data_IF_172137502169
#
_entry.id   IF_172137502169
#
_cell.length_a   1.000
_cell.length_b   1.000
_cell.length_c   1.000
_cell.angle_alpha   90.00
_cell.angle_beta   90.00
_cell.angle_gamma   90.00
#
_symmetry.space_group_name_H-M   'P 1'
#
loop_
_entity.id
_entity.type
_entity.pdbx_description
1 polymer ?
#
# COMPACT_ATOMS: atom_id res chain seq x y z
N UNK A 1 23.68 -16.12 6.96
CA UNK A 1 22.03 -15.90 6.16
C UNK A 1 21.30 -15.65 5.59
N UNK A 2 21.34 -15.73 4.44
CA UNK A 2 21.05 -14.77 3.58
C UNK A 2 19.71 -14.76 3.18
N UNK A 3 18.75 -14.23 4.00
CA UNK A 3 17.17 -14.03 4.28
C UNK A 3 16.79 -13.97 3.24
N UNK A 4 17.08 -12.51 2.89
CA UNK A 4 16.55 -11.09 2.34
C UNK A 4 16.91 -11.41 0.32
N UNK A 5 17.88 -12.21 0.46
CA UNK A 5 17.98 -12.51 -0.90
C UNK A 5 17.18 -13.67 -1.28
N UNK A 6 16.91 -14.77 -0.37
CA UNK A 6 16.08 -15.66 -0.26
C UNK A 6 14.68 -15.52 -0.40
N UNK A 7 14.41 -15.11 0.30
CA UNK A 7 13.05 -14.20 0.57
C UNK A 7 12.75 -13.47 -1.04
N UNK A 8 13.60 -12.49 -1.52
CA UNK A 8 13.09 -11.92 -2.87
C UNK A 8 13.11 -12.63 -4.15
N UNK A 9 13.68 -13.72 -4.18
CA UNK A 9 13.86 -14.74 -5.59
C UNK A 9 12.67 -15.55 -5.05
N UNK A 10 12.21 -16.15 -3.75
CA UNK A 10 11.15 -17.06 -3.62
C UNK A 10 9.89 -16.24 -4.02
N UNK A 11 9.66 -14.57 -3.67
CA UNK A 11 9.04 -14.24 -3.97
C UNK A 11 8.77 -13.58 -5.52
N UNK A 12 9.71 -13.95 -5.97
CA UNK A 12 9.93 -13.22 -8.07
C UNK A 12 9.35 -14.77 -8.36
N UNK A 13 9.66 -15.38 -7.85
CA UNK A 13 9.67 -16.96 -8.77
C UNK A 13 8.25 -17.09 -8.58
N UNK A 14 7.82 -16.84 -7.37
CA UNK A 14 5.69 -17.29 -7.32
C UNK A 14 5.14 -16.09 -8.18
N UNK A 15 5.46 -15.16 -8.74
CA UNK A 15 5.08 -14.01 -9.33
C UNK A 15 4.74 -14.72 -10.56
N UNK A 16 6.20 -14.76 -11.05
CA UNK A 16 6.75 -15.29 -12.45
C UNK A 16 5.98 -16.76 -12.93
N UNK A 17 5.57 -17.54 -12.16
CA UNK A 17 4.44 -18.49 -12.44
C UNK A 17 3.72 -18.30 -13.08
N UNK A 18 3.29 -19.38 -13.76
CA UNK A 18 2.58 -19.24 -15.43
C UNK A 18 0.73 -19.42 -14.69
N UNK A 19 0.50 -19.69 -13.42
CA UNK A 19 -0.93 -20.08 -13.11
C UNK A 19 -1.03 -18.67 -12.42
N UNK A 20 -0.11 -17.42 -11.97
CA UNK A 20 -0.29 -16.42 -11.10
C UNK A 20 -1.07 -15.07 -12.46
N UNK A 21 -1.73 -15.24 -11.95
CA UNK A 21 -2.44 -13.77 -13.47
C UNK A 21 -2.45 -12.38 -12.27
N UNK A 22 -2.31 -12.37 -10.74
CA UNK A 22 -2.69 -11.11 -9.93
C UNK A 22 -1.69 -11.83 -8.56
N UNK A 23 -1.40 -10.23 -7.73
CA UNK A 23 -1.06 -10.73 -6.65
C UNK A 23 -1.40 -9.37 -5.51
N UNK A 24 -2.08 -10.10 -4.33
CA UNK A 24 -2.55 -8.69 -3.24
C UNK A 24 -1.63 -8.98 -2.02
N UNK A 25 -1.08 -8.62 -1.97
CA UNK A 25 -0.28 -8.07 -0.65
C UNK A 25 -0.40 -7.67 0.65
N UNK A 26 -0.78 -8.02 1.71
CA UNK A 26 -1.19 -7.71 2.96
C UNK A 26 0.68 -7.68 3.35
N UNK A 27 0.55 -5.79 3.70
CA UNK A 27 1.37 -5.88 4.11
C UNK A 27 1.46 -4.68 5.95
N UNK A 28 2.32 -4.57 6.77
CA UNK A 28 2.65 -4.33 7.78
C UNK A 28 3.21 -2.49 7.25
N UNK A 29 4.10 -2.96 6.89
CA UNK A 29 5.09 -1.55 6.30
C UNK A 29 5.15 -1.83 4.84
N UNK A 30 5.11 -0.44 4.13
CA UNK A 30 5.53 -0.43 2.74
C UNK A 30 6.13 0.74 2.55
N UNK A 31 7.40 0.30 1.63
CA UNK A 31 8.12 1.43 1.06
C UNK A 31 8.88 0.70 -0.13
N UNK A 32 10.01 2.00 -1.16
CA UNK A 32 10.07 1.84 -2.12
C UNK A 32 11.14 1.10 -2.85
N UNK A 33 11.84 0.89 -1.70
CA UNK A 33 13.14 -0.26 -1.89
C UNK A 33 12.68 -1.23 -1.95
N UNK A 34 11.58 -1.79 -1.47
CA UNK A 34 10.63 -3.19 -1.41
C UNK A 34 10.08 -3.44 -3.02
N UNK A 35 9.50 -1.94 -3.06
CA UNK A 35 8.03 -2.15 -4.01
C UNK A 35 9.51 -2.43 -5.61
N UNK A 36 10.29 -1.86 -5.45
CA UNK A 36 11.52 -1.94 -6.15
C UNK A 36 11.73 -3.56 -7.13
N UNK A 37 11.90 -4.03 -5.95
CA UNK A 37 12.01 -5.67 -6.28
C UNK A 37 11.03 -6.22 -7.15
N UNK A 38 9.78 -5.87 -7.21
CA UNK A 38 8.82 -6.60 -7.74
C UNK A 38 8.20 -5.83 -8.76
N UNK A 39 8.29 -4.67 -9.11
CA UNK A 39 7.84 -3.92 -9.72
C UNK A 39 7.82 -4.12 -11.00
N UNK A 40 8.72 -4.83 -11.88
CA UNK A 40 8.55 -5.10 -12.94
C UNK A 40 7.70 -6.12 -13.09
N UNK A 41 7.70 -7.33 -12.11
CA UNK A 41 6.87 -8.79 -11.87
C UNK A 41 5.27 -7.93 -11.87
N UNK A 42 5.34 -6.55 -11.43
CA UNK A 42 3.47 -6.54 -11.04
C UNK A 42 3.20 -6.14 -12.27
N UNK A 43 4.27 -5.00 -13.48
CA UNK A 43 3.75 -4.81 -14.66
C UNK A 43 3.17 -6.11 -15.55
N UNK A 44 4.55 -7.27 -15.21
CA UNK A 44 4.03 -8.02 -16.32
C UNK A 44 3.06 -9.11 -16.21
N UNK A 45 2.41 -9.18 -15.01
CA UNK A 45 1.22 -9.88 -14.03
C UNK A 45 0.37 -10.06 -15.49
N UNK A 46 -0.40 -10.93 -15.84
CA UNK A 46 -1.68 -11.01 -17.09
C UNK A 46 -2.85 -9.81 -16.77
N UNK A 47 -3.18 -9.59 -15.05
CA UNK A 47 -3.94 -9.08 -14.47
C UNK A 47 -5.28 -10.42 -14.57
N UNK A 48 -6.30 -9.78 -13.80
CA UNK A 48 -7.59 -10.41 -13.34
C UNK A 48 -8.69 -10.01 -12.83
N UNK A 49 -10.10 -9.96 -13.38
CA UNK A 49 -11.32 -9.07 -12.37
C UNK A 49 -11.09 -9.38 -10.82
N UNK A 50 -11.52 -8.07 -10.05
CA UNK A 50 -11.62 -8.76 -8.81
C UNK A 50 -12.87 -7.46 -8.33
N UNK A 51 -13.36 -8.65 -7.30
CA UNK A 51 -14.49 -7.22 -6.91
C UNK A 51 -14.14 -6.38 -5.62
N UNK A 52 -14.16 -4.95 -5.93
CA UNK A 52 -14.04 -4.23 -5.22
C UNK A 52 -15.06 -3.29 -5.11
N UNK A 53 -16.36 -3.67 -3.75
CA UNK A 53 -17.41 -2.62 -3.79
C UNK A 53 -18.28 -3.62 -4.25
N UNK A 54 -19.03 -2.58 -5.47
CA UNK A 54 -20.14 -3.22 -6.16
C UNK A 54 -19.63 -3.30 -7.14
N UNK A 55 -18.37 -3.52 -7.97
CA UNK A 55 -17.58 -3.45 -9.33
C UNK A 55 -16.78 -4.42 -9.26
N UNK A 56 -16.54 -5.12 -10.70
CA UNK A 56 -15.42 -5.88 -11.19
C UNK A 56 -14.05 -4.77 -11.54
N UNK A 57 -13.34 -5.03 -11.03
CA UNK A 57 -12.04 -3.90 -11.32
C UNK A 57 -11.06 -5.01 -11.94
N UNK A 58 -10.24 -4.73 -12.89
CA UNK A 58 -8.62 -5.31 -13.54
C UNK A 58 -8.08 -5.01 -12.48
N UNK A 59 -7.20 -5.58 -11.96
CA UNK A 59 -5.70 -5.25 -11.02
C UNK A 59 -4.95 -6.28 -11.65
N UNK A 60 -3.98 -6.13 -11.73
CA UNK A 60 -2.62 -7.16 -11.43
C UNK A 60 -2.10 -7.02 -9.95
N UNK A 61 -2.15 -6.22 -9.01
CA UNK A 61 -1.92 -6.26 -7.64
C UNK A 61 -2.95 -5.02 -6.69
N UNK A 62 -3.17 -5.70 -5.63
CA UNK A 62 -3.38 -4.97 -4.17
C UNK A 62 -2.64 -4.98 -3.16
N UNK A 63 -2.12 -3.69 -3.20
CA UNK A 63 -1.64 -3.53 -0.97
C UNK A 63 -2.69 -3.22 -0.27
N UNK A 64 -2.38 -3.95 0.66
CA UNK A 64 -3.47 -3.63 1.80
C UNK A 64 -2.30 -3.46 2.72
N UNK A 65 -2.02 -2.19 2.77
CA UNK A 65 -1.08 -2.05 3.99
C UNK A 65 -2.11 -1.32 5.52
N UNK A 66 -1.58 -2.43 5.90
CA UNK A 66 -2.00 -1.97 7.95
C UNK A 66 -1.01 -1.40 8.72
N UNK A 67 -0.91 0.09 8.53
CA UNK A 67 0.28 0.55 9.60
C UNK A 67 -0.17 0.23 10.70
N UNK A 68 1.03 0.19 11.67
CA UNK A 68 0.98 0.06 12.89
C UNK A 68 1.54 1.85 13.45
N UNK A 69 0.30 2.01 13.60
CA UNK A 69 0.51 3.39 14.68
C UNK A 69 1.49 3.58 15.58
N UNK A 70 2.59 4.46 15.58
CA UNK A 70 2.97 5.46 16.24
C UNK A 70 2.27 5.50 17.47
N UNK A 71 2.29 5.05 18.44
CA UNK A 71 1.18 5.19 19.80
C UNK A 71 1.28 6.84 20.18
N UNK A 72 -0.46 6.77 20.80
CA UNK A 72 -0.48 7.90 21.60
C UNK A 72 -1.25 9.15 20.76
N UNK A 73 -0.70 9.61 19.82
CA UNK A 73 -1.15 11.07 19.91
C UNK A 73 -2.71 11.26 18.88
N UNK A 74 -3.24 9.84 17.84
CA UNK A 74 -3.79 10.10 17.35
C UNK A 74 -5.70 9.57 18.44
N UNK A 75 -4.89 8.63 19.20
CA UNK A 75 -6.36 8.00 20.27
C UNK A 75 -6.16 9.16 21.13
N UNK A 76 -5.92 10.25 21.52
CA UNK A 76 -6.37 11.65 22.31
C UNK A 76 -7.19 12.50 21.64
N UNK A 77 -7.13 12.46 20.15
CA UNK A 77 -7.45 13.13 19.52
C UNK A 77 -9.33 12.84 19.16
N UNK A 78 -9.09 11.16 19.23
CA UNK A 78 -10.72 10.29 18.94
C UNK A 78 -11.38 10.18 20.16
N UNK A 79 -10.68 10.22 21.49
CA UNK A 79 -11.31 9.93 22.94
C UNK A 79 -11.51 11.68 23.09
N UNK A 80 -11.15 12.65 22.29
CA UNK A 80 -11.47 14.42 23.15
C UNK A 80 -13.23 14.42 22.33
N UNK A 81 -14.11 14.10 23.27
CA UNK A 81 -15.37 14.38 22.91
C UNK A 81 -16.03 13.95 22.03
N UNK A 82 -16.98 13.24 21.99
CA UNK A 82 -18.54 13.69 21.35
C UNK A 82 -19.11 13.06 20.28
N UNK A 83 -18.96 11.83 20.13
CA UNK A 83 -19.82 11.24 19.16
C UNK A 83 -20.78 11.63 17.81
N UNK A 84 -19.94 12.61 17.20
CA UNK A 84 -20.19 13.31 15.91
C UNK A 84 -19.53 12.67 15.02
N UNK A 85 -20.74 12.21 13.84
CA UNK A 85 -20.52 11.82 12.36
C UNK A 85 -19.18 12.40 11.82
N UNK A 86 -18.65 12.08 11.41
CA UNK A 86 -17.28 12.71 10.47
C UNK A 86 -18.14 13.77 9.77
N UNK A 87 -17.60 14.85 10.08
CA UNK A 87 -17.92 16.17 8.97
C UNK A 87 -17.10 16.07 7.84
N UNK A 88 -17.27 16.26 6.76
CA UNK A 88 -16.77 16.07 5.31
C UNK A 88 -15.16 16.56 5.65
N UNK A 89 -14.95 17.99 6.27
CA UNK A 89 -13.78 18.00 6.55
C UNK A 89 -13.09 17.82 7.67
N UNK A 90 -13.92 16.99 8.33
CA UNK A 90 -12.79 16.11 8.58
C UNK A 90 -12.76 14.44 8.19
N UNK A 91 -13.01 14.22 7.37
CA UNK A 91 -12.74 13.52 6.50
C UNK A 91 -11.76 13.34 5.29
N UNK A 92 -11.82 14.70 4.93
CA UNK A 92 -10.68 15.83 4.00
C UNK A 92 -9.64 15.51 4.84
N UNK A 93 -9.37 15.90 6.12
CA UNK A 93 -8.25 16.21 6.67
C UNK A 93 -7.55 15.07 6.94
N UNK A 94 -8.19 13.76 7.29
CA UNK A 94 -7.80 12.01 7.52
C UNK A 94 -7.25 11.41 5.94
N UNK A 95 -7.54 12.12 5.38
CA UNK A 95 -7.29 11.64 3.85
C UNK A 95 -6.08 12.26 3.51
N UNK A 96 -5.97 13.40 3.67
CA UNK A 96 -4.50 14.28 3.60
C UNK A 96 -3.55 13.83 4.52
N UNK A 97 -3.46 13.61 5.62
CA UNK A 97 -2.87 12.95 6.82
C UNK A 97 -2.37 11.86 6.66
N UNK A 98 -3.31 11.09 5.79
CA UNK A 98 -3.38 9.55 5.40
C UNK A 98 -1.66 9.64 4.16
N UNK A 99 -2.20 10.55 3.27
CA UNK A 99 -1.06 10.38 2.36
C UNK A 99 0.02 11.26 2.28
N UNK A 100 0.11 12.42 3.73
CA UNK A 100 0.60 12.35 3.94
C UNK A 100 2.33 11.61 4.69
N UNK A 101 1.55 10.47 6.00
CA UNK A 101 2.20 9.50 6.58
C UNK A 101 2.70 8.96 5.46
N UNK A 102 2.09 8.06 4.24
CA UNK A 102 2.07 7.53 3.08
C UNK A 102 3.45 7.74 2.67
N UNK A 103 3.45 9.14 2.13
CA UNK A 103 4.65 9.79 1.35
C UNK A 103 5.96 9.60 2.51
N UNK A 104 5.23 10.32 3.70
CA UNK A 104 7.02 9.73 4.98
C UNK A 104 7.10 7.74 4.79
N UNK A 105 6.27 7.33 4.65
CA UNK A 105 6.96 5.72 5.00
C UNK A 105 7.26 5.32 3.40
N UNK A 106 7.22 6.13 2.07
CA UNK A 106 7.38 5.67 1.26
C UNK A 106 9.45 6.42 1.35
N UNK A 107 9.52 7.10 2.00
CA UNK A 107 11.02 7.58 2.14
C UNK A 107 11.41 7.52 3.00
N UNK A 108 11.47 6.15 4.07
CA UNK A 108 12.17 5.82 5.13
C UNK A 108 14.22 5.71 4.56
N UNK A 109 15.00 6.65 5.09
CA UNK A 109 15.87 6.68 4.60
C UNK A 109 16.46 7.69 3.66
N UNK A 110 17.66 8.07 3.24
CA UNK A 110 18.40 8.91 2.15
C UNK A 110 17.28 8.81 1.03
N UNK A 111 16.76 9.66 0.57
CA UNK A 111 16.27 9.77 -1.03
C UNK A 111 16.72 9.28 -1.73
N UNK A 112 17.09 8.59 -3.08
CA UNK A 112 17.99 7.86 -3.83
C UNK A 112 17.08 8.71 -5.58
N UNK A 113 17.98 8.79 -6.20
CA UNK A 113 17.34 8.84 -8.34
C UNK A 113 16.95 7.32 -7.90
N UNK A 114 17.02 6.59 -7.83
CA UNK A 114 16.14 5.40 -7.55
C UNK A 114 14.75 4.97 -6.94
N UNK A 115 15.23 5.52 -5.77
CA UNK A 115 13.61 5.77 -5.30
C UNK A 115 13.13 6.79 -6.41
N UNK A 116 13.32 8.09 -6.89
CA UNK A 116 12.26 8.55 -7.80
C UNK A 116 11.59 7.92 -8.71
N UNK A 117 12.50 7.00 -9.23
CA UNK A 117 11.83 6.32 -9.87
C UNK A 117 11.13 5.15 -10.02
N UNK A 118 11.62 4.83 -9.02
CA UNK A 118 10.38 3.76 -8.71
C UNK A 118 9.15 4.41 -7.92
N UNK A 119 9.17 5.90 -7.40
CA UNK A 119 8.13 6.48 -7.45
C UNK A 119 7.29 6.49 -8.37
N UNK A 120 7.81 7.38 -9.83
CA UNK A 120 7.21 7.24 -10.51
C UNK A 120 6.56 6.40 -11.55
N UNK A 121 6.85 4.91 -11.26
CA UNK A 121 6.49 3.78 -11.85
C UNK A 121 5.43 3.08 -10.99
N UNK A 122 5.34 3.31 -9.26
CA UNK A 122 4.31 2.82 -9.03
C UNK A 122 3.21 4.13 -9.10
N UNK A 123 3.46 5.18 -9.13
CA UNK A 123 2.43 6.23 -9.34
C UNK A 123 1.98 6.44 -10.96
N UNK A 124 2.70 5.94 -11.70
CA UNK A 124 1.80 5.27 -13.35
C UNK A 124 0.95 3.89 -12.84
N UNK A 125 1.36 3.16 -12.03
CA UNK A 125 0.80 2.46 -11.81
C UNK A 125 -0.94 1.57 -10.97
N UNK A 126 -0.54 3.03 -10.56
CA UNK A 126 -1.98 3.38 -9.49
C UNK A 126 -2.58 4.25 -10.63
N UNK A 127 -2.21 5.22 -11.36
CA UNK A 127 -3.19 5.80 -12.47
C UNK A 127 -3.58 5.19 -13.90
N UNK A 128 -3.02 4.26 -13.71
CA UNK A 128 -3.20 2.94 -14.65
C UNK A 128 -4.66 2.01 -14.44
N UNK A 129 -4.70 2.00 -12.83
CA UNK A 129 -5.63 1.24 -12.23
C UNK A 129 -4.92 -0.35 -11.91
N UNK A 130 -4.09 -0.69 -12.24
CA UNK A 130 -3.12 -2.00 -12.11
C UNK A 130 -2.90 -2.22 -10.57
N UNK A 131 -2.45 -1.62 -10.18
CA UNK A 131 -2.03 -1.43 -8.80
C UNK A 131 -2.87 -0.77 -7.90
N UNK A 132 -4.20 -1.19 -7.11
CA UNK A 132 -4.68 -0.62 -5.95
C UNK A 132 -4.23 -0.63 -4.87
N UNK A 133 -4.17 0.62 -3.73
CA UNK A 133 -3.54 0.80 -2.11
C UNK A 133 -4.77 1.02 -1.39
N UNK A 134 -5.16 -0.23 -0.58
CA UNK A 134 -6.23 0.26 0.84
C UNK A 134 -5.36 0.20 1.94
N UNK A 135 -5.41 1.50 2.51
CA UNK A 135 -5.21 1.63 3.95
C UNK A 135 -6.11 0.57 5.06
N UNK A 136 -6.11 -0.39 5.87
CA UNK A 136 -6.69 -0.79 6.85
C UNK A 136 -6.21 0.22 8.27
N UNK A 137 -7.23 0.78 8.94
CA UNK A 137 -6.73 1.71 10.30
C UNK A 137 -7.53 0.83 10.85
N UNK A 138 -6.69 -0.31 12.11
CA UNK A 138 -7.42 -1.15 13.10
C UNK A 138 -8.26 0.01 14.07
N UNK A 139 -9.50 0.10 13.28
CA UNK A 139 -10.36 0.18 14.78
C UNK A 139 -10.56 -0.34 15.76
N UNK A 140 -9.96 -0.19 17.02
CA UNK A 140 -11.12 -0.73 17.92
C UNK A 140 -12.24 -0.18 18.65
N UNK A 141 -13.31 -0.86 18.43
CA UNK A 141 -14.24 -0.86 18.92
C UNK A 141 -14.49 -1.24 20.68
N UNK A 142 -14.34 -0.23 21.77
CA UNK A 142 -14.36 0.02 22.50
C UNK A 142 -14.89 1.45 22.92
#
# INVERSE_FOLDING_TARGET
MNIDLKFEQGLRNIMESPSVKRVDFCVGYFNLRGWKLIIDQVDNLPGDYVEEGNDDMFRTCRLLIGMHHHNEDYIRRLYGQDGTLPDANMVKKSKLQIAIDFRKQLLLGLPTKQDEWTLRRLSAQLKEGKVAVKRYLVFNPN
#
